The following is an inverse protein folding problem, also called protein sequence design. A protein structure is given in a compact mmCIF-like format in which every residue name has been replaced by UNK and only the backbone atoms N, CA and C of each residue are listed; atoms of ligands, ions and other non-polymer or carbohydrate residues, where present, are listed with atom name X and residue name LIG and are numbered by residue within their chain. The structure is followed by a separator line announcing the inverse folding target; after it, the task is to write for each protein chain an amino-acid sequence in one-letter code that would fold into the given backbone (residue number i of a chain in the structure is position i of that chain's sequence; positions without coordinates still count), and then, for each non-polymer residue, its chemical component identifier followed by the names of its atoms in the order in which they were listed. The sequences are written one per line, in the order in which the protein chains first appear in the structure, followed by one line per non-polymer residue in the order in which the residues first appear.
data_IF_037541591770
#
_entry.id   IF_037541591770
#
_cell.length_a   1.000
_cell.length_b   1.000
_cell.length_c   1.000
_cell.angle_alpha   90.00
_cell.angle_beta   90.00
_cell.angle_gamma   90.00
#
_symmetry.space_group_name_H-M   'P 1'
#
loop_
_entity.id
_entity.type
_entity.pdbx_description
1 polymer ?
#
# COMPACT_ATOMS: atom_id res chain seq x y z
N UNK A 1 6.17 -7.49 -1.68
CA UNK A 1 7.19 -6.58 -2.08
C UNK A 1 8.30 -7.87 -2.92
N UNK A 2 8.35 -8.45 -3.19
CA UNK A 2 9.13 -9.29 -3.83
C UNK A 2 9.35 -9.12 -5.04
N UNK A 3 10.34 -8.97 -5.49
CA UNK A 3 10.74 -8.57 -7.43
C UNK A 3 11.66 -9.41 -7.82
N UNK A 4 12.60 -10.75 -7.24
CA UNK A 4 13.08 -11.52 -7.38
C UNK A 4 12.13 -13.11 -8.06
N UNK A 5 12.70 -13.46 -8.99
CA UNK A 5 11.55 -14.54 -9.36
C UNK A 5 12.22 -15.69 -9.08
N UNK A 6 13.46 -16.30 -8.28
CA UNK A 6 14.04 -17.25 -7.70
C UNK A 6 12.93 -17.87 -6.61
N UNK A 7 12.64 -16.83 -5.96
CA UNK A 7 12.40 -17.38 -4.08
C UNK A 7 10.78 -17.94 -4.69
N UNK A 8 10.13 -17.37 -5.65
CA UNK A 8 9.32 -18.60 -6.26
C UNK A 8 9.00 -19.80 -7.32
N UNK A 9 10.29 -19.50 -8.04
CA UNK A 9 10.80 -21.03 -8.43
C UNK A 9 11.01 -21.71 -7.53
N UNK A 10 11.92 -21.41 -6.24
CA UNK A 10 12.11 -22.39 -5.06
C UNK A 10 11.08 -23.56 -4.30
N UNK A 11 10.09 -21.77 -4.39
CA UNK A 11 8.62 -22.41 -3.53
C UNK A 11 8.03 -23.73 -3.90
N UNK A 12 8.24 -23.60 -5.52
CA UNK A 12 7.44 -24.57 -6.09
C UNK A 12 8.07 -26.15 -5.66
N UNK A 13 9.27 -26.23 -5.69
CA UNK A 13 10.21 -27.45 -5.01
C UNK A 13 9.74 -27.97 -3.42
N UNK A 14 9.59 -26.90 -2.71
CA UNK A 14 9.26 -27.18 -1.61
C UNK A 14 7.82 -28.00 -1.04
N UNK A 15 6.99 -26.87 -1.94
CA UNK A 15 5.86 -27.62 -1.68
C UNK A 15 4.88 -28.72 -2.84
N UNK A 16 5.53 -28.75 -3.86
CA UNK A 16 5.35 -30.09 -4.09
C UNK A 16 5.51 -31.45 -2.99
N UNK A 17 6.95 -31.11 -2.30
CA UNK A 17 7.49 -32.21 -1.52
C UNK A 17 6.35 -32.49 -1.00
N UNK A 18 5.46 -31.71 -0.14
CA UNK A 18 4.28 -31.80 0.95
C UNK A 18 3.19 -32.51 0.23
N UNK A 19 2.86 -32.21 -1.44
CA UNK A 19 1.92 -33.29 -2.08
C UNK A 19 2.03 -34.66 -1.90
N UNK A 20 3.51 -35.17 -2.07
CA UNK A 20 3.95 -36.11 -2.21
C UNK A 20 3.78 -37.12 -0.62
N UNK A 21 4.23 -36.01 0.12
CA UNK A 21 3.85 -36.18 1.96
C UNK A 21 2.38 -36.92 1.90
N UNK A 22 1.62 -36.03 1.79
CA UNK A 22 0.29 -35.99 1.93
C UNK A 22 -0.43 -37.08 1.38
N UNK A 23 0.32 -37.81 0.06
CA UNK A 23 -0.09 -39.15 -0.87
C UNK A 23 0.17 -40.29 0.18
N UNK A 24 1.31 -39.95 0.89
CA UNK A 24 1.94 -41.65 1.29
C UNK A 24 0.83 -41.56 2.34
N UNK A 25 -0.03 -40.53 3.32
CA UNK A 25 -0.72 -40.90 4.30
C UNK A 25 -2.39 -40.69 3.64
N UNK A 26 -2.42 -41.17 2.36
CA UNK A 26 -3.61 -41.65 1.64
C UNK A 26 -4.52 -40.24 1.56
N UNK A 27 -3.81 -38.74 1.56
CA UNK A 27 -5.00 -37.81 1.77
C UNK A 27 -4.76 -36.92 0.33
N UNK A 28 -5.73 -36.92 -0.33
CA UNK A 28 -6.17 -36.63 -1.92
C UNK A 28 -5.78 -34.99 -1.88
N UNK A 29 -4.72 -34.23 -1.79
CA UNK A 29 -4.31 -33.08 -1.54
C UNK A 29 -4.71 -32.69 -3.16
N UNK A 30 -5.00 -31.77 -3.26
CA UNK A 30 -5.30 -31.47 -5.12
C UNK A 30 -5.25 -30.17 -5.62
N UNK A 31 -5.37 -29.20 -4.59
CA UNK A 31 -4.94 -27.89 -4.24
C UNK A 31 -3.19 -27.22 -3.95
N UNK A 32 -3.30 -25.79 -4.16
CA UNK A 32 -1.63 -25.99 -3.79
C UNK A 32 -1.37 -24.15 -4.07
N UNK A 33 -1.89 -23.74 -2.85
CA UNK A 33 -2.02 -22.42 -2.81
C UNK A 33 -0.45 -21.48 -2.53
N UNK A 34 0.05 -21.02 -3.52
CA UNK A 34 1.47 -20.22 -3.43
C UNK A 34 1.30 -19.15 -2.85
N UNK A 35 0.46 -18.21 -2.10
CA UNK A 35 0.25 -17.11 -1.50
C UNK A 35 0.43 -16.29 -2.63
N UNK A 36 0.66 -14.66 -1.89
CA UNK A 36 1.16 -13.60 -3.30
C UNK A 36 2.52 -13.21 -2.58
N UNK A 37 3.08 -12.01 -2.57
CA UNK A 37 3.70 -11.40 -2.16
C UNK A 37 4.74 -10.68 -3.56
N UNK A 38 3.68 -10.86 -4.73
CA UNK A 38 4.70 -10.12 -5.57
C UNK A 38 4.34 -8.70 -5.63
N UNK A 39 5.56 -7.78 -5.80
CA UNK A 39 6.07 -6.61 -5.75
C UNK A 39 5.12 -5.68 -6.28
N UNK A 40 5.54 -4.38 -6.27
CA UNK A 40 4.82 -3.39 -7.43
C UNK A 40 5.83 -2.26 -7.12
N UNK A 41 5.75 -1.53 -8.17
CA UNK A 41 6.50 -0.09 -7.87
C UNK A 41 5.93 1.10 -7.53
N UNK A 42 6.72 1.58 -6.18
CA UNK A 42 6.63 2.52 -5.55
C UNK A 42 6.93 3.60 -5.85
N UNK A 43 8.35 3.52 -6.18
CA UNK A 43 9.40 4.53 -6.46
C UNK A 43 10.00 3.73 -8.01
N UNK A 44 10.94 4.94 -8.48
CA UNK A 44 11.65 4.93 -9.74
C UNK A 44 12.73 3.81 -9.96
N UNK A 45 12.92 3.60 -8.45
CA UNK A 45 14.15 2.46 -8.25
C UNK A 45 13.24 1.17 -8.20
N UNK A 46 11.82 0.74 -7.86
CA UNK A 46 11.97 -0.57 -8.03
C UNK A 46 11.59 -1.01 -9.62
N UNK A 47 11.70 -1.99 -9.18
CA UNK A 47 11.36 -2.83 -10.59
C UNK A 47 11.15 -4.23 -10.00
N UNK A 48 9.84 -4.18 -10.32
CA UNK A 48 9.13 -5.54 -9.81
C UNK A 48 8.80 -6.44 -11.60
N UNK A 49 9.09 -8.12 -11.43
CA UNK A 49 8.53 -8.48 -12.41
C UNK A 49 6.81 -8.56 -12.99
N UNK A 50 6.88 -8.87 -14.29
CA UNK A 50 5.17 -8.64 -14.73
C UNK A 50 4.65 -9.42 -14.16
N UNK A 51 3.05 -9.24 -14.25
CA UNK A 51 1.92 -10.50 -13.40
C UNK A 51 2.65 -11.95 -14.40
N UNK A 52 2.43 -11.37 -15.67
CA UNK A 52 2.58 -12.55 -16.57
C UNK A 52 3.65 -13.69 -16.68
N UNK A 53 5.00 -12.90 -16.06
CA UNK A 53 6.71 -13.16 -16.11
C UNK A 53 6.18 -14.30 -14.70
N UNK A 54 5.82 -13.88 -13.57
CA UNK A 54 5.45 -14.03 -12.16
C UNK A 54 4.90 -15.74 -12.32
N UNK A 55 3.56 -15.62 -13.10
CA UNK A 55 2.67 -16.71 -13.36
C UNK A 55 3.39 -17.67 -14.11
N UNK A 56 4.11 -17.10 -15.08
CA UNK A 56 4.52 -17.94 -16.01
C UNK A 56 6.01 -18.89 -15.31
N UNK A 57 6.43 -18.09 -14.27
CA UNK A 57 7.62 -18.78 -14.14
C UNK A 57 7.31 -20.05 -12.72
N UNK A 58 6.34 -19.94 -11.88
CA UNK A 58 5.75 -20.44 -11.36
C UNK A 58 4.77 -21.40 -11.71
N UNK A 59 3.96 -21.46 -12.91
CA UNK A 59 3.68 -22.69 -13.81
C UNK A 59 4.54 -23.65 -14.30
N UNK A 60 5.54 -22.80 -14.85
CA UNK A 60 6.93 -24.05 -14.87
C UNK A 60 7.43 -24.71 -13.88
N UNK A 61 7.44 -23.96 -12.95
CA UNK A 61 8.74 -24.53 -11.73
C UNK A 61 7.46 -25.51 -11.07
N UNK A 62 6.31 -25.45 -10.93
CA UNK A 62 5.12 -26.18 -10.22
C UNK A 62 5.32 -27.61 -11.00
N UNK A 63 5.24 -27.65 -12.55
CA UNK A 63 4.96 -28.22 -13.26
C UNK A 63 6.56 -29.53 -13.54
N UNK A 64 7.20 -28.66 -13.48
CA UNK A 64 8.59 -29.84 -13.62
C UNK A 64 9.06 -30.10 -12.21
N UNK A 65 8.48 -29.17 -10.83
CA UNK A 65 8.52 -30.23 -9.41
C UNK A 65 7.48 -31.54 -9.37
N UNK A 66 6.37 -31.50 -9.74
CA UNK A 66 5.57 -32.56 -10.27
C UNK A 66 5.95 -33.74 -10.83
N UNK A 67 6.27 -33.23 -12.15
CA UNK A 67 7.26 -34.73 -13.10
C UNK A 67 8.32 -35.41 -12.08
N UNK A 68 9.60 -34.24 -11.74
CA UNK A 68 10.19 -34.63 -10.72
C UNK A 68 9.79 -35.70 -9.75
N UNK A 69 8.68 -35.58 -8.67
CA UNK A 69 8.26 -35.92 -7.53
C UNK A 69 7.46 -37.52 -8.11
N UNK A 70 6.71 -37.23 -9.25
CA UNK A 70 5.97 -38.14 -9.96
C UNK A 70 4.57 -38.01 -9.00
N UNK A 71 4.35 -36.60 -8.69
CA UNK A 71 2.67 -36.43 -8.15
C UNK A 71 1.72 -35.75 -9.50
N UNK A 72 0.83 -36.06 -9.51
CA UNK A 72 -0.41 -35.28 -9.87
C UNK A 72 -0.46 -33.74 -10.17
N UNK A 73 -1.08 -33.06 -11.43
CA UNK A 73 -0.66 -31.14 -11.19
C UNK A 73 -1.88 -30.99 -10.36
N UNK A 74 -1.50 -30.08 -9.62
CA UNK A 74 -2.36 -29.49 -8.60
C UNK A 74 -3.48 -28.55 -9.40
N UNK A 75 -4.19 -28.12 -8.75
CA UNK A 75 -4.85 -26.46 -9.29
C UNK A 75 -3.98 -25.52 -8.87
N UNK A 76 -3.47 -24.61 -9.16
CA UNK A 76 -3.09 -23.59 -8.59
C UNK A 76 -3.61 -22.18 -8.08
N UNK A 77 -3.43 -22.07 -6.89
CA UNK A 77 -4.47 -20.93 -6.04
C UNK A 77 -2.98 -19.44 -5.92
N UNK A 78 -3.54 -18.65 -5.88
CA UNK A 78 -2.33 -17.54 -5.76
C UNK A 78 -3.47 -16.44 -5.31
N UNK A 79 -2.61 -15.84 -4.19
CA UNK A 79 -3.35 -14.60 -3.54
C UNK A 79 -2.79 -12.99 -3.47
N UNK A 80 -2.93 -12.63 -4.86
CA UNK A 80 -2.25 -11.16 -5.14
C UNK A 80 -2.87 -10.25 -4.36
N UNK A 81 -2.94 -9.95 -3.39
CA UNK A 81 -3.61 -8.61 -3.14
C UNK A 81 -3.09 -6.63 -3.36
N UNK A 82 -1.79 -6.67 -3.02
CA UNK A 82 -0.86 -5.57 -3.17
C UNK A 82 -0.52 -5.10 -4.60
N UNK A 83 -0.49 -6.20 -5.75
CA UNK A 83 -0.03 -6.70 -7.03
C UNK A 83 -1.29 -6.38 -7.96
N UNK A 84 -3.05 -6.74 -6.96
CA UNK A 84 -3.85 -5.99 -7.56
C UNK A 84 -5.03 -4.75 -8.07
N UNK A 85 -4.11 -4.06 -6.35
CA UNK A 85 -5.08 -2.98 -6.50
C UNK A 85 -4.24 -1.51 -5.40
N UNK A 86 -2.90 -1.95 -5.63
CA UNK A 86 -1.62 -1.05 -5.22
C UNK A 86 -1.61 -0.26 -5.63
N UNK A 87 -1.63 -0.29 -7.23
CA UNK A 87 -1.44 1.27 -8.35
C UNK A 87 -2.74 1.79 -9.14
N UNK A 88 -4.00 1.05 -8.81
CA UNK A 88 -5.12 1.88 -8.79
C UNK A 88 -5.76 2.73 -8.28
N UNK A 89 -5.07 2.99 -7.02
CA UNK A 89 -5.32 4.01 -6.18
C UNK A 89 -3.96 5.16 -5.99
N UNK A 90 -4.41 6.11 -5.50
CA UNK A 90 -3.21 7.36 -4.76
C UNK A 90 -4.27 8.03 -3.78
N UNK A 91 -3.49 8.59 -3.18
CA UNK A 91 -4.17 9.53 -2.11
C UNK A 91 -4.00 11.05 -1.84
N UNK A 92 -4.73 11.46 -2.55
CA UNK A 92 -4.45 13.63 -2.76
C UNK A 92 -4.97 13.83 -0.87
N UNK A 93 -3.91 14.72 -0.98
CA UNK A 93 -4.26 15.85 0.17
C UNK A 93 -3.72 16.90 -0.11
N UNK A 94 -3.98 18.00 0.62
CA UNK A 94 -3.92 19.51 0.40
C UNK A 94 -2.71 19.99 1.19
N UNK A 95 -1.68 20.76 0.45
CA UNK A 95 -1.12 21.21 1.02
C UNK A 95 -1.22 22.35 2.37
N UNK A 96 -0.32 22.48 3.66
CA UNK A 96 -0.79 23.09 4.28
C UNK A 96 0.43 24.46 4.35
N UNK A 97 1.03 24.16 5.47
CA UNK A 97 2.42 25.34 5.58
C UNK A 97 3.56 24.60 5.15
N UNK A 98 4.67 25.67 4.97
CA UNK A 98 6.39 24.98 4.87
C UNK A 98 6.97 25.36 6.09
N UNK A 99 7.90 24.79 6.33
CA UNK A 99 8.72 25.04 7.26
C UNK A 99 9.98 24.59 7.18
N UNK A 100 10.79 26.19 7.10
CA UNK A 100 12.22 25.75 6.65
C UNK A 100 12.51 25.58 8.04
N UNK A 101 14.08 24.55 8.10
CA UNK A 101 14.83 24.62 9.13
C UNK A 101 16.12 24.65 8.74
N UNK A 102 16.78 25.69 8.44
CA UNK A 102 18.08 25.87 8.56
C UNK A 102 19.10 24.43 8.38
N UNK A 103 20.06 24.13 7.15
CA UNK A 103 20.88 23.35 7.97
C UNK A 103 20.25 21.85 7.90
N UNK A 104 19.58 21.26 8.29
CA UNK A 104 18.76 20.16 8.60
C UNK A 104 17.50 20.11 7.33
N UNK A 105 16.12 20.47 7.44
CA UNK A 105 15.12 20.05 6.43
C UNK A 105 14.45 20.99 5.93
N UNK A 106 13.75 21.08 5.14
CA UNK A 106 12.46 21.50 4.72
C UNK A 106 11.34 20.83 5.10
N UNK A 107 10.10 21.07 5.48
CA UNK A 107 8.82 20.48 6.28
C UNK A 107 8.24 20.91 5.23
N UNK A 108 6.93 20.04 4.76
CA UNK A 108 5.41 20.75 4.06
C UNK A 108 4.73 19.92 5.01
N UNK A 109 3.62 20.71 5.32
CA UNK A 109 2.48 20.00 6.18
C UNK A 109 1.25 19.30 5.14
N UNK A 110 0.67 18.28 5.33
CA UNK A 110 -0.54 18.16 4.56
C UNK A 110 -1.65 17.74 5.70
N UNK A 111 -2.62 17.63 5.05
CA UNK A 111 -4.06 17.54 5.90
C UNK A 111 -4.08 16.31 5.99
N UNK A 112 -3.92 15.18 6.11
CA UNK A 112 -3.56 13.94 6.50
C UNK A 112 -2.45 13.50 7.18
N UNK A 113 -1.66 12.49 7.05
CA UNK A 113 -0.58 11.61 7.96
C UNK A 113 -0.92 10.23 8.26
N UNK A 114 -0.21 9.78 9.21
CA UNK A 114 0.03 8.44 9.44
C UNK A 114 -1.64 7.61 10.17
N UNK A 115 -2.27 8.73 10.18
CA UNK A 115 -4.18 8.01 10.32
C UNK A 115 -4.05 7.63 9.07
N UNK A 116 -4.15 8.02 7.85
CA UNK A 116 -4.44 7.38 6.29
C UNK A 116 -3.42 6.40 5.94
N UNK A 117 -2.33 7.01 6.28
CA UNK A 117 -1.69 6.30 5.62
C UNK A 117 0.45 6.04 6.63
N UNK A 118 0.18 4.65 7.60
CA UNK A 118 0.71 4.34 8.27
C UNK A 118 1.55 3.56 8.20
N UNK A 119 2.41 3.42 6.81
CA UNK A 119 3.21 2.87 6.39
C UNK A 119 4.74 2.73 6.46
N UNK A 120 4.69 4.51 6.04
CA UNK A 120 5.97 5.28 6.81
C UNK A 120 6.64 5.30 8.02
N UNK A 121 5.49 5.25 8.61
CA UNK A 121 5.75 5.00 10.70
C UNK A 121 6.10 3.70 10.68
N UNK A 122 5.58 2.98 10.18
CA UNK A 122 5.01 1.29 10.50
C UNK A 122 6.73 0.34 9.97
N UNK A 123 6.39 1.04 8.50
CA UNK A 123 7.52 -0.07 7.76
C UNK A 123 8.62 1.18 7.00
N UNK A 124 9.06 2.11 7.29
CA UNK A 124 9.83 2.84 6.71
C UNK A 124 9.81 2.56 5.26
N UNK A 125 8.19 2.49 4.71
CA UNK A 125 7.85 2.73 3.05
C UNK A 125 7.90 3.60 2.40
N UNK A 126 8.91 3.50 1.41
CA UNK A 126 9.09 4.89 0.58
C UNK A 126 7.73 5.03 -0.59
N UNK A 127 7.57 6.50 -0.81
CA UNK A 127 6.24 6.45 -2.14
C UNK A 127 6.74 7.37 -3.00
N UNK A 128 6.53 7.94 -3.73
CA UNK A 128 6.68 8.77 -5.18
C UNK A 128 5.08 9.79 -4.42
N UNK A 129 5.37 11.13 -4.67
CA UNK A 129 4.41 12.69 -4.93
C UNK A 129 4.22 13.34 -6.08
N UNK A 130 3.42 13.74 -6.05
CA UNK A 130 3.63 14.87 -7.30
C UNK A 130 2.44 15.59 -7.08
N UNK A 131 2.43 16.92 -7.53
CA UNK A 131 1.78 18.13 -7.54
C UNK A 131 0.57 18.11 -8.58
N UNK A 132 -0.39 17.38 -7.73
CA UNK A 132 -1.77 17.26 -9.24
C UNK A 132 -1.96 18.51 -10.19
N UNK A 133 -2.18 19.50 -9.40
CA UNK A 133 -2.46 21.00 -9.92
C UNK A 133 -1.08 21.77 -10.73
N UNK A 134 0.63 20.91 -10.70
CA UNK A 134 1.13 21.76 -10.99
C UNK A 134 1.70 20.79 -11.69
N UNK A 135 1.69 19.30 -12.54
CA UNK A 135 1.93 18.45 -13.31
C UNK A 135 3.79 19.18 -14.14
N UNK A 136 3.47 20.07 -14.76
CA UNK A 136 4.33 20.28 -15.70
C UNK A 136 5.29 21.06 -14.78
N UNK A 137 5.17 21.40 -13.58
CA UNK A 137 6.21 22.46 -12.96
C UNK A 137 7.58 21.48 -12.57
N UNK A 138 9.06 22.20 -13.04
CA UNK A 138 10.05 21.51 -12.76
C UNK A 138 10.32 21.17 -11.18
N UNK A 139 10.45 20.03 -10.79
CA UNK A 139 11.22 19.91 -9.38
C UNK A 139 11.90 20.28 -9.00
N UNK A 140 12.45 21.49 -8.09
CA UNK A 140 13.09 22.48 -7.85
C UNK A 140 13.98 22.20 -6.22
N UNK A 141 12.82 21.26 -4.94
CA UNK A 141 12.98 21.05 -3.67
C UNK A 141 13.21 19.74 -3.58
N UNK A 142 14.27 19.67 -2.64
CA UNK A 142 13.64 18.59 -1.94
C UNK A 142 13.44 18.64 -0.39
N UNK A 143 12.24 17.83 0.07
CA UNK A 143 11.55 18.43 1.44
C UNK A 143 10.82 17.07 2.11
N UNK A 144 10.67 17.70 3.00
CA UNK A 144 10.09 16.10 4.09
C UNK A 144 8.15 16.59 3.55
N UNK A 145 7.47 15.69 3.49
CA UNK A 145 5.89 15.46 3.99
C UNK A 145 5.67 15.08 4.89
N UNK A 146 5.15 15.92 6.04
CA UNK A 146 4.63 15.68 7.31
C UNK A 146 3.21 15.71 7.36
N UNK A 147 2.75 14.93 8.03
CA UNK A 147 1.34 15.21 8.31
C UNK A 147 0.83 15.89 8.85
N UNK A 148 -0.61 15.98 9.84
CA UNK A 148 -0.82 17.10 11.11
C UNK A 148 -0.74 16.62 12.21
N UNK A 149 -1.00 15.16 12.57
CA UNK A 149 -0.43 14.75 13.80
C UNK A 149 0.57 15.38 14.63
N UNK A 150 -0.36 14.69 16.32
CA UNK A 150 1.07 15.54 17.03
C UNK A 150 2.40 14.85 17.84
N UNK A 151 2.60 13.51 16.30
CA UNK A 151 3.39 12.34 16.20
C UNK A 151 4.87 12.96 15.44
N UNK A 152 6.01 13.55 16.08
CA UNK A 152 7.21 13.62 15.70
C UNK A 152 7.68 12.67 13.89
N UNK A 153 7.24 11.65 14.37
CA UNK A 153 7.34 10.53 13.43
C UNK A 153 6.38 10.75 12.26
N UNK A 154 5.35 11.35 12.45
CA UNK A 154 4.29 11.93 10.93
C UNK A 154 4.76 11.91 9.65
N UNK A 155 5.69 11.66 9.26
CA UNK A 155 6.24 11.84 8.05
C UNK A 155 6.15 10.70 6.69
N UNK A 156 5.33 11.44 5.66
CA UNK A 156 4.64 10.79 4.84
C UNK A 156 5.59 10.22 4.16
N UNK A 157 6.78 11.37 3.83
CA UNK A 157 7.68 10.76 2.85
C UNK A 157 9.42 11.61 3.30
N UNK A 158 9.74 11.02 3.62
CA UNK A 158 11.17 11.74 4.12
C UNK A 158 11.78 12.50 3.11
N UNK A 159 11.92 11.94 1.45
CA UNK A 159 12.43 12.91 0.92
C UNK A 159 11.70 12.77 -0.48
N UNK A 160 10.93 14.09 -0.70
CA UNK A 160 9.91 14.36 -1.92
C UNK A 160 10.80 15.45 -2.96
N UNK A 161 11.03 15.02 -3.97
CA UNK A 161 11.16 15.60 -5.51
C UNK A 161 10.45 16.73 -5.62
N UNK A 162 10.19 17.81 -5.23
CA UNK A 162 8.55 18.50 -6.06
C UNK A 162 9.21 20.14 -6.68
N UNK A 163 8.42 20.18 -7.33
CA UNK A 163 8.04 21.56 -7.59
C UNK A 163 8.01 22.59 -6.31
N UNK A 164 8.51 23.99 -6.31
CA UNK A 164 8.37 25.17 -5.22
C UNK A 164 6.67 24.56 -4.87
N UNK A 165 5.95 23.96 -3.82
CA UNK A 165 4.89 24.16 -3.16
C UNK A 165 3.98 25.20 -2.53
N UNK A 166 2.79 25.58 -2.75
CA UNK A 166 2.35 26.22 -1.57
C UNK A 166 0.73 25.88 -1.16
N UNK A 167 0.49 26.97 -0.10
CA UNK A 167 -0.66 26.56 0.75
C UNK A 167 -1.97 26.13 -0.47
N UNK A 168 -2.80 25.14 -0.25
CA UNK A 168 -3.68 24.41 -1.16
C UNK A 168 -3.15 23.96 -2.36
N UNK A 169 -1.95 23.81 -3.08
CA UNK A 169 -1.01 22.60 -3.89
C UNK A 169 -2.18 21.28 -3.35
N UNK A 170 -2.63 20.37 -4.74
CA UNK A 170 -2.86 18.90 -4.23
C UNK A 170 -1.75 18.37 -4.25
N UNK A 171 -1.30 17.57 -3.25
CA UNK A 171 -0.41 16.55 -3.48
C UNK A 171 -1.10 15.57 -3.56
N UNK A 172 -0.37 14.93 -4.20
CA UNK A 172 -0.77 13.16 -4.93
C UNK A 172 0.16 12.51 -3.97
N UNK A 173 -0.07 11.50 -3.41
CA UNK A 173 0.77 9.71 -3.20
C UNK A 173 0.15 8.92 -3.56
N UNK A 174 1.32 8.60 -4.62
CA UNK A 174 1.24 7.22 -5.76
C UNK A 174 0.99 6.26 -4.74
N UNK A 175 0.11 5.02 -5.76
CA UNK A 175 -0.12 3.16 -5.20
C UNK A 175 -0.07 3.26 -3.90
N UNK A 176 -1.68 4.22 -3.17
CA UNK A 176 -2.08 4.14 -2.09
C UNK A 176 -3.52 2.89 -1.79
N UNK A 177 -3.55 2.43 -2.83
CA UNK A 177 -4.47 1.44 -2.64
C UNK A 177 -4.46 0.03 -1.86
N UNK A 178 -3.03 -0.36 -1.78
CA UNK A 178 -2.93 -1.49 -1.11
C UNK A 178 -2.69 -0.88 0.79
N UNK A 179 -3.16 -1.57 1.81
CA UNK A 179 -2.68 -1.40 2.79
C UNK A 179 -3.22 -0.31 3.79
N UNK A 180 -2.75 0.78 2.75
CA UNK A 180 -3.06 2.64 3.25
C UNK A 180 -4.60 2.58 4.35
N UNK A 181 -5.76 2.82 3.25
CA UNK A 181 -7.09 2.38 3.81
C UNK A 181 -7.48 1.67 4.95
N UNK A 182 -7.19 0.39 4.49
CA UNK A 182 -7.70 -0.85 5.73
C UNK A 182 -6.37 -0.85 6.83
N UNK A 183 -5.45 0.24 7.19
CA UNK A 183 -4.47 0.30 8.26
C UNK A 183 -4.97 1.79 8.73
N UNK A 184 -6.59 2.11 8.30
CA UNK A 184 -6.60 3.69 8.47
C UNK A 184 -6.81 3.76 9.65
N UNK A 185 -6.35 4.57 10.63
CA UNK A 185 -7.23 4.91 11.94
C UNK A 185 -7.30 6.45 12.38
N UNK A 186 -8.33 6.49 13.45
CA UNK A 186 -8.78 7.69 14.35
C UNK A 186 -7.91 8.47 15.23
N UNK A 187 -6.05 8.19 15.27
CA UNK A 187 -5.75 9.33 15.93
C UNK A 187 -5.61 10.19 15.87
N UNK A 188 -5.54 10.92 17.17
CA UNK A 188 -5.88 12.62 17.35
C UNK A 188 -7.51 12.73 16.94
N UNK A 189 -8.28 11.43 16.90
CA UNK A 189 -9.36 12.23 16.46
C UNK A 189 -9.66 12.52 15.50
N UNK A 190 -8.83 12.29 14.51
CA UNK A 190 -8.91 12.74 12.96
C UNK A 190 -9.51 11.66 12.29
N UNK A 191 -10.89 12.16 11.22
CA UNK A 191 -11.87 11.44 10.39
C UNK A 191 -11.04 10.64 9.36
N UNK A 192 -11.68 9.42 9.28
CA UNK A 192 -10.98 8.39 8.45
C UNK A 192 -11.47 9.27 7.15
N UNK A 193 -10.38 9.18 5.60
CA UNK A 193 -10.80 10.18 4.72
C UNK A 193 -11.85 9.01 3.82
N UNK A 194 -12.34 10.12 2.66
CA UNK A 194 -13.52 9.59 1.69
C UNK A 194 -12.78 8.97 0.51
N UNK A 195 -13.27 7.86 0.49
CA UNK A 195 -12.98 7.12 -1.39
C UNK A 195 -13.74 7.17 -2.01
N UNK A 196 -12.69 7.88 -3.62
CA UNK A 196 -13.96 8.45 -4.50
C UNK A 196 -13.26 7.30 -5.54
N UNK A 197 -14.13 6.60 -6.90
CA UNK A 197 -13.95 6.06 -7.77
C UNK A 197 -13.93 6.15 -9.16
N UNK A 198 -13.34 6.37 -9.66
CA UNK A 198 -13.08 7.39 -11.24
C UNK A 198 -13.31 5.94 -11.62
N UNK A 199 -14.16 6.35 -13.23
CA UNK A 199 -14.08 5.31 -14.19
C UNK A 199 -14.66 6.13 -15.48
N UNK A 200 -13.91 6.67 -16.63
CA UNK A 200 -14.70 6.67 -17.94
C UNK A 200 -15.47 8.43 -17.85
N UNK A 201 -14.48 9.33 -17.13
CA UNK A 201 -14.71 10.50 -16.82
C UNK A 201 -16.05 10.96 -15.74
N UNK A 202 -16.54 9.83 -15.10
CA UNK A 202 -17.09 10.03 -13.86
C UNK A 202 -16.62 9.57 -12.64
N UNK A 203 -17.10 10.31 -11.37
CA UNK A 203 -16.56 10.48 -9.97
C UNK A 203 -17.65 9.74 -8.97
N UNK A 204 -17.52 8.38 -8.67
CA UNK A 204 -18.21 8.05 -7.46
C UNK A 204 -17.95 8.16 -6.23
N UNK A 205 -18.73 8.69 -5.10
CA UNK A 205 -18.09 8.12 -3.96
C UNK A 205 -18.14 6.82 -3.45
N UNK A 206 -17.54 5.78 -2.87
CA UNK A 206 -17.79 4.98 -2.90
C UNK A 206 -17.35 4.19 -1.25
N UNK A 207 -16.67 4.92 -0.46
CA UNK A 207 -16.45 5.30 1.24
C UNK A 207 -16.77 6.80 1.47
N UNK A 208 -17.96 6.48 2.06
CA UNK A 208 -17.96 8.58 2.57
C UNK A 208 -17.02 8.66 3.66
N UNK A 209 -16.36 10.06 4.03
CA UNK A 209 -15.73 10.41 5.32
C UNK A 209 -16.39 10.52 5.98
N UNK A 210 -15.88 10.20 7.78
CA UNK A 210 -16.26 9.98 8.74
C UNK A 210 -16.18 11.15 9.20
N UNK A 211 -17.33 11.17 9.98
CA UNK A 211 -18.38 12.37 11.01
C UNK A 211 -17.65 12.83 12.33
N UNK A 212 -17.67 13.57 13.18
CA UNK A 212 -17.03 13.57 13.98
C UNK A 212 -18.29 13.14 15.32
N UNK A 213 -19.72 12.83 14.18
CA UNK A 213 -20.56 11.80 15.25
C UNK A 213 -20.07 10.28 14.89
N UNK A 214 -19.07 10.22 13.74
CA UNK A 214 -18.94 8.57 14.03
C UNK A 214 -17.62 8.31 14.66
N UNK A 215 -16.83 9.21 15.18
CA UNK A 215 -15.66 9.43 16.42
C UNK A 215 -16.07 8.90 17.26
N UNK A 216 -17.08 10.04 17.49
CA UNK A 216 -18.15 9.36 19.07
C UNK A 216 -19.10 8.58 19.50
N UNK A 217 -19.38 7.82 17.80
CA UNK A 217 -20.34 7.15 18.30
C UNK A 217 -20.44 5.80 18.99
N UNK A 218 -19.29 5.29 19.99
CA UNK A 218 -18.67 4.02 20.93
C UNK A 218 -18.54 5.03 22.03
N UNK A 219 -18.94 6.26 22.16
CA UNK A 219 -18.85 6.98 23.93
C UNK A 219 -19.71 6.65 24.73
N UNK A 220 -19.35 6.34 25.52
CA UNK A 220 -20.84 6.35 26.16
C UNK A 220 -20.24 7.22 27.60
N UNK A 221 -21.57 8.49 27.74
CA UNK A 221 -21.24 9.61 29.00
C UNK A 221 -22.39 8.38 30.30
N UNK A 222 -21.63 8.56 31.52
CA UNK A 222 -21.82 7.62 32.59
C UNK A 222 -22.95 8.69 33.13
N UNK A 223 -23.76 8.10 33.38
CA UNK A 223 -25.19 9.14 34.20
C UNK A 223 -24.86 10.18 35.06
N UNK A 224 -23.69 9.41 35.92
CA UNK A 224 -23.43 10.64 36.94
C UNK A 224 -22.63 11.90 36.24
N UNK A 225 -22.38 12.06 35.11
CA UNK A 225 -21.88 13.12 34.62
C UNK A 225 -22.55 13.84 33.41
N UNK A 226 -23.86 13.51 33.58
CA UNK A 226 -25.14 14.13 32.70
C UNK A 226 -25.47 15.25 33.45
N UNK A 227 -25.23 17.02 33.37
CA UNK A 227 -25.36 17.81 33.67
C UNK A 227 -27.64 18.35 33.60
#
# INVERSE_FOLDING_TARGET
QIFELQPHQDLAGVMVQWLEKASQYGLPVRELDIGGGLGIRYTEADDPPSIDEWVRVICESVVKACETQQVPLPKLVAEPGRSLIGSACVTAYTIGSQKVIPGVRTYVSVDGGMSDNPRPITYQSVYRAVVANRMSAECTEMVAIAGKHCESGDIVIKQAHLPKTQPKDILVVMNTGAYNYSMASNYNRIPRPAAVLVNQGEANLILQRETYQDLVRQDCIPERLMF
#
